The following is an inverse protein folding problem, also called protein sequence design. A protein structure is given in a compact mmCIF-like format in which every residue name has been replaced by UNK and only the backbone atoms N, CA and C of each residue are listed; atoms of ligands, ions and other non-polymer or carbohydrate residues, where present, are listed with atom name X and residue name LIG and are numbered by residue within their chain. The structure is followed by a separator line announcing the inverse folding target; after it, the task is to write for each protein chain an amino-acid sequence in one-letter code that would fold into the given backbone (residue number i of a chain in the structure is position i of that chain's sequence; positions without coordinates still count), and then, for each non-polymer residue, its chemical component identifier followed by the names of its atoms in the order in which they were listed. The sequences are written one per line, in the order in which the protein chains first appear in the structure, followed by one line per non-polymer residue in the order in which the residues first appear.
data_IF_758009213727
#
_entry.id   IF_758009213727
#
_cell.length_a   1.000
_cell.length_b   1.000
_cell.length_c   1.000
_cell.angle_alpha   90.00
_cell.angle_beta   90.00
_cell.angle_gamma   90.00
#
_symmetry.space_group_name_H-M   'P 1'
#
loop_
_entity.id
_entity.type
_entity.pdbx_description
1 polymer ?
#
# COMPACT_ATOMS: atom_id res chain seq x y z
N UNK A 1 -16.30 -48.27 9.27
CA UNK A 1 -16.51 -47.24 8.85
C UNK A 1 -15.59 -46.02 8.82
N UNK A 2 -14.91 -45.89 7.74
CA UNK A 2 -13.43 -45.21 8.30
C UNK A 2 -13.37 -43.88 8.82
N UNK A 3 -12.69 -43.25 9.56
CA UNK A 3 -12.87 -41.92 9.99
C UNK A 3 -11.57 -40.61 9.34
N UNK A 4 -12.45 -40.46 8.39
CA UNK A 4 -11.48 -39.36 7.09
C UNK A 4 -10.91 -38.40 8.17
N UNK A 5 -9.53 -38.02 7.91
CA UNK A 5 -8.87 -36.65 9.14
C UNK A 5 -9.56 -35.76 8.35
N UNK A 6 -9.88 -35.07 9.65
CA UNK A 6 -10.66 -33.57 9.56
C UNK A 6 -9.17 -32.97 9.08
N UNK A 7 -8.65 -32.56 7.62
CA UNK A 7 -7.65 -31.76 7.24
C UNK A 7 -7.99 -30.44 6.09
N UNK A 8 -9.89 -30.22 6.13
CA UNK A 8 -9.98 -29.75 5.13
C UNK A 8 -10.19 -27.90 5.36
N UNK A 9 -8.70 -27.64 4.79
CA UNK A 9 -8.38 -26.21 4.86
C UNK A 9 -9.59 -25.77 4.39
N UNK A 10 -10.42 -24.79 5.04
CA UNK A 10 -11.67 -23.96 4.76
C UNK A 10 -10.88 -23.37 4.54
N UNK A 11 -11.47 -22.30 3.15
CA UNK A 11 -11.22 -21.07 2.16
C UNK A 11 -11.09 -20.17 3.12
N UNK A 12 -9.90 -19.16 4.00
CA UNK A 12 -10.74 -17.99 4.82
C UNK A 12 -10.31 -16.65 3.72
N UNK A 13 -11.63 -15.72 4.12
CA UNK A 13 -11.46 -14.22 3.31
C UNK A 13 -10.83 -13.63 4.07
N UNK A 14 -9.48 -13.14 2.90
CA UNK A 14 -8.30 -12.25 3.61
C UNK A 14 -8.30 -10.81 2.82
N UNK A 15 -8.40 -9.85 3.44
CA UNK A 15 -8.16 -8.67 2.56
C UNK A 15 -6.61 -7.95 2.62
N UNK A 16 -6.35 -7.07 1.79
CA UNK A 16 -5.09 -6.70 2.00
C UNK A 16 -5.70 -4.95 1.72
N UNK A 17 -4.54 -4.32 2.73
CA UNK A 17 -4.81 -2.49 2.65
C UNK A 17 -2.90 -2.33 1.45
N UNK A 18 -3.05 -1.04 0.75
CA UNK A 18 -2.66 -1.16 -0.22
C UNK A 18 -2.09 0.36 0.07
N UNK A 19 -0.85 1.18 0.06
CA UNK A 19 -0.08 2.07 0.24
C UNK A 19 1.00 2.50 -1.40
N UNK A 20 0.39 3.39 -2.18
CA UNK A 20 1.11 3.55 -3.36
C UNK A 20 1.55 5.17 -3.59
N UNK A 21 2.85 4.95 -3.87
CA UNK A 21 3.40 6.05 -4.15
C UNK A 21 3.88 6.46 -5.77
N UNK A 22 4.48 7.51 -6.16
CA UNK A 22 4.10 7.76 -7.57
C UNK A 22 5.34 8.51 -7.64
N UNK A 23 6.73 8.43 -8.39
CA UNK A 23 7.53 9.58 -9.17
C UNK A 23 7.09 10.40 -9.92
N UNK A 24 6.21 11.52 -9.77
CA UNK A 24 6.05 12.28 -11.01
C UNK A 24 7.38 13.10 -11.49
N UNK A 25 7.32 13.32 -12.81
CA UNK A 25 8.61 13.78 -13.61
C UNK A 25 9.03 15.54 -13.07
N UNK A 26 7.64 16.05 -12.53
CA UNK A 26 7.75 17.17 -12.41
C UNK A 26 8.23 17.80 -11.03
N UNK A 27 8.57 17.38 -10.10
CA UNK A 27 9.40 17.68 -8.92
C UNK A 27 9.78 16.60 -7.95
N UNK A 28 10.99 15.91 -8.73
CA UNK A 28 11.56 14.80 -8.54
C UNK A 28 12.19 15.80 -7.24
N UNK A 29 12.53 15.18 -6.06
CA UNK A 29 13.24 15.74 -5.16
C UNK A 29 14.78 15.22 -5.23
N UNK A 30 15.58 16.30 -5.81
CA UNK A 30 17.15 15.63 -5.95
C UNK A 30 16.93 14.54 -4.26
N UNK A 31 16.77 13.85 -4.33
CA UNK A 31 17.07 12.78 -2.81
C UNK A 31 18.03 12.13 -4.02
N UNK A 32 18.78 11.75 -3.18
CA UNK A 32 20.28 11.35 -3.86
C UNK A 32 20.05 9.23 -3.70
N UNK A 33 18.56 8.93 -3.29
CA UNK A 33 18.28 7.49 -3.26
C UNK A 33 16.39 8.56 -3.36
N UNK A 34 16.11 8.60 -4.75
CA UNK A 34 14.55 8.51 -4.72
C UNK A 34 13.72 7.10 -4.71
N UNK A 35 14.53 6.22 -4.57
CA UNK A 35 13.89 4.44 -4.30
C UNK A 35 13.16 4.43 -2.61
N UNK A 36 14.53 4.75 -1.58
CA UNK A 36 14.03 4.64 -0.54
C UNK A 36 12.45 6.55 -0.16
N UNK A 37 12.90 7.40 -0.80
CA UNK A 37 11.90 8.14 -0.72
C UNK A 37 10.71 7.74 -1.14
N UNK A 38 10.36 7.00 -2.07
CA UNK A 38 9.56 6.54 -2.90
C UNK A 38 8.37 5.22 -1.84
N UNK A 39 9.62 4.61 -1.05
CA UNK A 39 9.09 3.03 -0.24
C UNK A 39 8.26 3.67 1.16
N UNK A 40 9.05 5.10 1.50
CA UNK A 40 8.55 5.99 2.93
C UNK A 40 7.33 6.27 2.31
N UNK A 41 7.53 7.14 1.45
CA UNK A 41 5.63 7.67 1.17
C UNK A 41 4.61 6.75 1.06
N UNK A 42 5.31 5.16 -0.01
CA UNK A 42 3.96 4.27 -0.15
C UNK A 42 3.68 3.71 1.31
N UNK A 43 4.76 3.71 2.25
CA UNK A 43 4.64 3.12 3.21
C UNK A 43 3.59 3.39 4.58
N UNK A 44 4.26 5.41 4.30
CA UNK A 44 3.15 5.90 5.22
C UNK A 44 1.26 5.99 4.45
N UNK A 45 1.56 5.95 3.26
CA UNK A 45 -0.21 5.82 2.37
C UNK A 45 -0.64 4.31 3.47
N UNK A 46 0.42 2.90 2.92
CA UNK A 46 -0.25 1.54 3.50
C UNK A 46 -0.51 2.15 5.14
N UNK A 47 0.09 2.93 5.66
CA UNK A 47 -0.27 3.22 7.29
C UNK A 47 -1.47 3.73 7.67
N UNK A 48 -1.99 4.87 6.30
CA UNK A 48 -2.94 5.70 6.88
C UNK A 48 -3.96 4.59 6.07
N UNK A 49 -3.97 3.69 5.24
CA UNK A 49 -5.00 2.55 4.88
C UNK A 49 -5.17 1.69 5.53
N UNK A 50 -4.37 1.08 6.76
CA UNK A 50 -4.33 0.39 7.90
C UNK A 50 -5.08 0.97 9.18
N UNK A 51 -5.09 2.50 9.16
CA UNK A 51 -5.48 3.30 10.02
C UNK A 51 -6.63 3.48 10.05
N UNK A 52 -7.18 3.66 8.87
CA UNK A 52 -8.81 4.40 8.31
C UNK A 52 -9.70 3.39 8.25
N UNK A 53 -9.55 1.98 8.61
CA UNK A 53 -10.32 0.76 8.84
C UNK A 53 -9.36 -0.41 7.39
N UNK A 54 -8.60 -0.47 6.99
CA UNK A 54 -7.95 -1.92 6.13
C UNK A 54 -8.76 -1.74 4.77
N UNK A 55 -8.43 -2.37 4.09
CA UNK A 55 -9.27 -3.19 3.00
C UNK A 55 -9.48 -1.81 1.68
N UNK A 56 -8.29 -1.27 1.84
CA UNK A 56 -8.62 0.08 0.89
C UNK A 56 -6.90 0.33 0.10
N UNK A 57 -7.14 0.66 -0.93
CA UNK A 57 -5.68 1.87 -1.46
C UNK A 57 -5.83 3.22 -1.56
N UNK A 58 -4.67 3.47 -0.43
CA UNK A 58 -4.38 4.98 -0.26
C UNK A 58 -3.18 5.04 -1.08
N UNK A 59 -3.32 6.31 -1.91
CA UNK A 59 -2.21 6.73 -3.07
C UNK A 59 -1.65 8.28 -1.83
N UNK A 60 -0.29 8.13 -1.54
CA UNK A 60 0.73 9.18 -1.25
C UNK A 60 0.72 10.30 -2.07
N UNK A 61 0.04 11.08 -2.06
CA UNK A 61 0.13 12.33 -3.07
C UNK A 61 1.46 13.14 -3.41
N UNK A 62 1.85 12.57 -4.62
CA UNK A 62 2.64 12.40 -5.45
C UNK A 62 2.22 14.24 -6.06
N UNK A 63 1.68 15.27 -6.01
CA UNK A 63 0.96 16.02 -7.21
C UNK A 63 0.62 17.29 -5.90
N UNK A 64 1.76 18.05 -6.22
CA UNK A 64 1.83 19.62 -5.85
C UNK A 64 1.18 20.28 -7.05
N UNK A 65 0.27 20.24 -6.67
CA UNK A 65 -0.90 21.13 -8.06
C UNK A 65 -0.60 22.67 -7.57
N UNK A 66 0.25 23.49 -7.14
CA UNK A 66 1.02 24.24 -7.65
C UNK A 66 0.97 25.05 -8.71
N UNK A 67 -0.37 24.67 -9.67
CA UNK A 67 -0.12 25.68 -10.95
C UNK A 67 -0.94 27.32 -10.56
N UNK A 68 0.19 28.10 -10.15
CA UNK A 68 -0.04 29.37 -10.15
C UNK A 68 1.08 30.22 -10.77
#
# INVERSE_FOLDING_TARGET
EATLGEGASRPQKITVSVGLACLSGMGSPVVDDAGAWLLRQADAALYQAKQEGRNRVVLSGAGNNSGN
#
